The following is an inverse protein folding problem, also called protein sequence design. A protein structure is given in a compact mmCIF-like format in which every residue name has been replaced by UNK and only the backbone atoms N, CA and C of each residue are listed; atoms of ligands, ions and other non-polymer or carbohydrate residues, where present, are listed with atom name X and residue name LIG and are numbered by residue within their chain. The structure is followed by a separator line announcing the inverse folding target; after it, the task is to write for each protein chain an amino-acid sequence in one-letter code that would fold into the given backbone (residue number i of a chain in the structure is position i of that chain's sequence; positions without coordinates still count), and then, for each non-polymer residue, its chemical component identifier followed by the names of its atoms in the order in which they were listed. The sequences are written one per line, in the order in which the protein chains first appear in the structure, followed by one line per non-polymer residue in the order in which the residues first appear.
data_IF_272743883024
#
_entry.id   IF_272743883024
#
_cell.length_a   1.000
_cell.length_b   1.000
_cell.length_c   1.000
_cell.angle_alpha   90.00
_cell.angle_beta   90.00
_cell.angle_gamma   90.00
#
_symmetry.space_group_name_H-M   'P 1'
#
loop_
_entity.id
_entity.type
_entity.pdbx_description
1 polymer ?
#
# COMPACT_ATOMS: atom_id res chain seq x y z
N UNK A 1 -22.53 -17.86 -14.10
CA UNK A 1 -22.51 -16.30 -13.78
C UNK A 1 -22.33 -16.02 -12.28
N UNK A 2 -22.26 -17.18 -11.59
CA UNK A 2 -21.71 -17.50 -10.11
C UNK A 2 -20.32 -16.86 -9.98
N UNK A 3 -19.66 -17.81 -10.82
CA UNK A 3 -17.85 -17.53 -11.47
C UNK A 3 -17.11 -15.80 -11.15
N UNK A 4 -18.04 -15.58 -11.93
CA UNK A 4 -17.93 -13.92 -12.34
C UNK A 4 -17.70 -12.63 -11.11
N UNK A 5 -18.63 -12.73 -10.56
CA UNK A 5 -19.44 -11.57 -9.49
C UNK A 5 -18.05 -11.23 -8.32
N UNK A 6 -17.17 -12.70 -8.22
CA UNK A 6 -16.23 -12.39 -7.05
C UNK A 6 -14.93 -12.00 -7.71
N UNK A 7 -14.78 -12.25 -9.22
CA UNK A 7 -13.37 -11.24 -9.63
C UNK A 7 -13.53 -10.28 -9.89
N UNK A 8 -15.11 -9.97 -10.43
CA UNK A 8 -15.13 -8.50 -11.04
C UNK A 8 -15.35 -7.65 -9.69
N UNK A 9 -15.71 -7.95 -8.39
CA UNK A 9 -15.67 -7.54 -7.20
C UNK A 9 -14.19 -7.02 -6.94
N UNK A 10 -13.47 -8.19 -6.88
CA UNK A 10 -11.98 -7.73 -6.30
C UNK A 10 -11.08 -7.06 -7.35
N UNK A 11 -11.49 -6.86 -8.87
CA UNK A 11 -10.75 -6.24 -9.85
C UNK A 11 -11.40 -4.48 -9.91
N UNK A 12 -12.40 -4.16 -9.04
CA UNK A 12 -13.09 -3.12 -9.06
C UNK A 12 -12.45 -2.25 -7.85
N UNK A 13 -12.21 -3.65 -6.59
CA UNK A 13 -11.44 -3.14 -5.60
C UNK A 13 -10.22 -2.66 -5.94
N UNK A 14 -9.36 -3.39 -6.38
CA UNK A 14 -7.95 -3.23 -6.73
C UNK A 14 -7.94 -1.75 -7.33
N UNK A 15 -9.09 -1.72 -8.91
CA UNK A 15 -8.35 -0.48 -9.06
C UNK A 15 -9.07 0.57 -8.13
N UNK A 16 -9.92 0.70 -7.93
CA UNK A 16 -9.95 1.66 -6.75
C UNK A 16 -8.80 1.87 -5.82
N UNK A 17 -8.00 0.46 -5.34
CA UNK A 17 -6.60 0.52 -4.35
C UNK A 17 -5.71 1.35 -5.11
N UNK A 18 -5.28 0.85 -6.42
CA UNK A 18 -4.05 1.09 -6.99
C UNK A 18 -4.51 2.95 -7.44
N UNK A 19 -5.57 2.98 -8.06
CA UNK A 19 -6.13 4.44 -8.25
C UNK A 19 -5.56 5.67 -6.94
N UNK A 20 -6.12 5.34 -5.92
CA UNK A 20 -5.50 5.76 -4.95
C UNK A 20 -4.31 6.10 -4.49
N UNK A 21 -3.05 5.07 -4.54
CA UNK A 21 -1.71 5.16 -4.47
C UNK A 21 -0.95 5.29 -5.52
N UNK A 22 -1.48 5.72 -6.50
CA UNK A 22 -0.77 5.92 -7.67
C UNK A 22 -0.90 7.83 -7.68
N UNK A 23 -2.53 8.04 -7.04
CA UNK A 23 -2.42 9.49 -6.32
C UNK A 23 -1.07 9.97 -5.22
N UNK A 24 -1.16 9.04 -4.88
CA UNK A 24 -0.14 9.54 -3.42
C UNK A 24 0.90 9.53 -2.99
N UNK A 25 1.53 8.86 -4.74
CA UNK A 25 2.75 8.88 -5.25
C UNK A 25 3.00 10.40 -5.62
N UNK A 26 2.07 11.03 -5.85
CA UNK A 26 2.71 12.50 -6.76
C UNK A 26 2.32 13.47 -5.20
N UNK A 27 0.86 13.31 -4.83
CA UNK A 27 0.02 14.03 -3.29
C UNK A 27 0.95 14.32 -2.73
N UNK A 28 2.08 13.26 -2.21
CA UNK A 28 2.89 13.06 -0.63
C UNK A 28 4.26 14.31 -1.34
N UNK A 29 5.16 14.44 -2.25
CA UNK A 29 6.85 15.30 -2.72
C UNK A 29 5.82 16.26 -2.53
N UNK A 30 4.06 16.45 -3.62
CA UNK A 30 3.58 17.86 -3.46
C UNK A 30 3.75 18.54 -2.26
N UNK A 31 2.36 17.83 -1.57
CA UNK A 31 2.35 18.36 -0.09
C UNK A 31 3.27 18.62 0.78
N UNK A 32 4.53 17.52 0.62
CA UNK A 32 5.76 18.12 1.54
C UNK A 32 6.54 19.14 1.04
N UNK A 33 6.72 19.33 -0.07
CA UNK A 33 6.84 20.65 -0.68
C UNK A 33 6.55 21.85 -0.12
N UNK A 34 5.11 22.04 -0.09
CA UNK A 34 4.08 22.98 0.13
C UNK A 34 4.71 23.20 1.87
N UNK A 35 4.65 22.30 2.35
CA UNK A 35 4.87 22.38 4.53
C UNK A 35 6.27 22.42 4.08
N UNK A 36 7.31 22.91 3.69
CA UNK A 36 8.93 22.99 3.76
C UNK A 36 9.61 21.89 3.71
N UNK A 37 9.08 21.06 3.45
CA UNK A 37 10.34 19.73 4.00
C UNK A 37 11.24 19.73 2.82
N UNK A 38 12.35 19.09 3.17
CA UNK A 38 13.80 19.37 2.27
C UNK A 38 13.54 18.54 1.70
N UNK A 39 14.28 18.80 -0.18
CA UNK A 39 14.33 17.70 -0.77
C UNK A 39 15.35 16.53 -0.73
N UNK A 40 16.06 16.29 0.70
CA UNK A 40 16.23 14.87 1.41
C UNK A 40 14.96 13.97 1.77
N UNK A 41 14.41 15.34 2.80
CA UNK A 41 13.07 14.48 3.31
C UNK A 41 11.84 13.95 2.11
N UNK A 42 12.29 14.57 1.42
CA UNK A 42 11.13 14.10 0.37
C UNK A 42 11.56 12.91 -0.49
N UNK A 43 12.95 12.44 -0.26
CA UNK A 43 13.57 11.87 -1.19
C UNK A 43 13.20 10.71 -0.53
N UNK A 44 13.61 10.92 1.03
CA UNK A 44 13.73 10.08 2.26
C UNK A 44 11.69 9.10 2.13
N UNK A 45 10.97 10.27 1.76
CA UNK A 45 9.58 9.44 2.02
C UNK A 45 9.21 8.42 0.57
N UNK A 46 10.01 8.65 -0.44
CA UNK A 46 10.33 7.55 -1.76
C UNK A 46 11.17 6.68 -1.31
N UNK A 47 12.38 6.76 -0.89
CA UNK A 47 12.79 5.49 -0.55
C UNK A 47 12.07 4.69 0.36
N UNK A 48 11.98 4.61 1.58
CA UNK A 48 11.12 4.33 2.93
C UNK A 48 10.20 3.52 2.36
N UNK A 49 9.28 4.01 1.38
CA UNK A 49 8.43 3.31 0.12
C UNK A 49 8.58 2.00 -0.21
N UNK A 50 9.97 2.03 -1.20
CA UNK A 50 10.99 0.97 -1.52
C UNK A 50 10.85 0.24 -0.64
N UNK A 51 11.97 0.60 0.35
CA UNK A 51 12.38 -0.21 1.17
C UNK A 51 11.21 -1.33 1.96
N UNK A 52 10.33 -0.48 2.48
CA UNK A 52 9.13 -1.51 2.88
C UNK A 52 8.54 -2.21 2.05
N UNK A 53 8.28 -2.03 0.59
CA UNK A 53 8.28 -3.07 -0.42
C UNK A 53 8.63 -4.00 -0.47
N UNK A 54 10.38 -3.95 -0.70
CA UNK A 54 11.13 -4.81 -0.65
C UNK A 54 10.75 -5.83 0.41
N UNK A 55 10.43 -5.33 1.79
CA UNK A 55 10.16 -6.43 2.72
C UNK A 55 8.55 -6.94 2.50
N UNK A 56 8.20 -6.08 1.93
CA UNK A 56 6.83 -6.87 1.43
C UNK A 56 6.54 -8.05 0.97
N UNK A 57 7.91 -7.87 -0.05
CA UNK A 57 8.07 -8.50 -0.90
C UNK A 57 8.64 -10.32 -0.32
N UNK A 58 9.49 -10.16 0.63
CA UNK A 58 10.07 -11.03 1.36
C UNK A 58 9.01 -11.83 2.44
N UNK A 59 8.49 -10.83 2.81
CA UNK A 59 7.83 -11.83 4.12
C UNK A 59 6.35 -11.92 3.77
N UNK A 60 5.66 -11.44 2.72
CA UNK A 60 4.49 -11.45 1.85
C UNK A 60 3.62 -12.84 1.57
N UNK A 61 4.59 -13.77 0.93
CA UNK A 61 4.57 -15.18 0.86
C UNK A 61 3.69 -15.89 1.75
N UNK A 62 4.78 -15.78 2.98
CA UNK A 62 4.55 -16.44 4.36
C UNK A 62 3.41 -15.90 4.60
N UNK A 63 3.26 -14.68 5.04
CA UNK A 63 1.66 -14.10 5.73
C UNK A 63 0.79 -14.45 4.68
N UNK A 64 0.55 -14.91 3.75
CA UNK A 64 -0.68 -14.79 2.84
C UNK A 64 -0.78 -16.46 3.08
N UNK A 65 0.53 -17.56 2.70
CA UNK A 65 -0.01 -18.90 2.99
C UNK A 65 -0.36 -19.24 4.41
N UNK A 66 0.20 -18.23 5.84
CA UNK A 66 0.04 -18.42 7.01
C UNK A 66 -1.62 -18.26 7.14
N UNK A 67 -1.87 -17.17 6.98
CA UNK A 67 -3.63 -15.89 7.53
C UNK A 67 -4.50 -16.13 6.47
N UNK A 68 -4.17 -16.69 4.68
CA UNK A 68 -5.14 -16.87 4.22
C UNK A 68 -5.19 -15.70 3.25
N UNK A 69 -6.15 -15.57 2.04
CA UNK A 69 -5.88 -14.42 0.70
C UNK A 69 -6.89 -13.22 1.47
N UNK A 70 -8.07 -13.32 1.95
CA UNK A 70 -8.65 -12.96 2.41
C UNK A 70 -8.88 -12.32 3.52
N UNK A 71 -8.15 -12.97 4.20
CA UNK A 71 -8.08 -11.84 5.29
C UNK A 71 -6.88 -11.26 5.33
N UNK A 72 -5.59 -11.32 4.81
CA UNK A 72 -4.65 -10.71 4.47
C UNK A 72 -4.84 -9.63 3.41
N UNK A 73 -5.58 -9.65 2.54
CA UNK A 73 -6.13 -8.74 1.72
C UNK A 73 -7.38 -7.26 2.47
N UNK A 74 -8.06 -8.09 3.11
CA UNK A 74 -8.82 -6.82 4.29
C UNK A 74 -7.85 -6.10 4.87
N UNK A 75 -6.88 -6.54 5.86
CA UNK A 75 -6.03 -6.27 6.79
C UNK A 75 -5.11 -5.23 6.19
N UNK A 76 -4.30 -5.81 5.05
CA UNK A 76 -3.66 -4.68 4.21
C UNK A 76 -4.50 -3.61 3.49
N UNK A 77 -4.93 -3.55 3.19
CA UNK A 77 -5.84 -2.77 2.68
C UNK A 77 -6.52 -1.82 3.86
N UNK A 78 -7.40 -1.92 4.87
CA UNK A 78 -7.31 -1.02 6.02
C UNK A 78 -6.08 -0.55 6.63
N UNK A 79 -5.18 -1.41 6.67
CA UNK A 79 -3.95 -0.40 7.38
C UNK A 79 -3.56 0.57 5.94
N UNK A 80 -3.40 0.46 4.92
CA UNK A 80 -3.08 1.31 3.77
C UNK A 80 -3.86 2.57 4.20
N UNK A 81 -5.54 2.33 3.69
CA UNK A 81 -6.13 3.37 3.81
C UNK A 81 -6.07 4.03 4.91
N UNK A 82 -5.32 3.44 6.32
CA UNK A 82 -5.38 3.98 7.66
C UNK A 82 -3.97 4.60 7.36
N UNK A 83 -2.91 4.54 7.02
CA UNK A 83 -1.68 5.23 6.61
C UNK A 83 -2.04 6.41 5.64
N UNK A 84 -2.65 6.26 5.00
CA UNK A 84 -3.03 7.14 3.85
C UNK A 84 -3.59 8.51 4.51
N UNK A 85 -4.54 8.16 5.01
CA UNK A 85 -5.02 9.24 6.32
C UNK A 85 -4.73 9.69 7.61
N UNK A 86 -3.63 8.89 7.73
CA UNK A 86 -2.76 9.43 9.01
C UNK A 86 -1.65 10.56 8.35
N UNK A 87 -1.39 10.65 7.00
CA UNK A 87 -0.55 11.16 6.36
C UNK A 87 -1.21 12.86 6.48
N UNK A 88 -2.29 12.71 6.40
CA UNK A 88 -3.53 13.81 6.78
C UNK A 88 -3.23 14.78 7.42
N UNK A 89 -3.10 13.81 8.88
CA UNK A 89 -3.01 14.49 10.53
C UNK A 89 -1.63 15.00 10.68
N UNK A 90 -1.02 13.84 10.38
CA UNK A 90 0.81 14.45 10.52
C UNK A 90 1.64 15.33 10.06
N UNK A 91 2.43 16.43 10.53
CA UNK A 91 3.01 17.16 9.32
C UNK A 91 4.57 17.15 9.76
N UNK A 92 5.19 15.53 10.59
CA UNK A 92 6.31 15.49 10.99
C UNK A 92 7.13 14.63 10.28
N UNK A 93 8.45 15.06 9.31
CA UNK A 93 9.17 13.90 8.34
C UNK A 93 9.22 12.84 8.92
N UNK A 94 9.54 12.29 9.72
CA UNK A 94 9.91 11.25 10.47
C UNK A 94 9.07 10.27 10.36
N UNK A 95 7.63 10.78 10.89
CA UNK A 95 6.30 9.95 10.64
C UNK A 95 6.66 9.85 9.16
N UNK A 96 6.49 10.18 8.15
CA UNK A 96 5.85 10.14 7.29
C UNK A 96 6.84 9.45 6.14
N UNK A 97 7.97 8.75 7.21
CA UNK A 97 9.01 7.66 6.21
C UNK A 97 8.53 6.96 7.09
N UNK A 98 7.99 6.62 8.25
CA UNK A 98 7.56 5.44 8.72
C UNK A 98 6.29 5.01 8.24
N UNK A 99 5.08 5.61 7.96
CA UNK A 99 3.93 5.71 7.32
C UNK A 99 4.43 5.01 6.05
N UNK A 100 5.25 5.46 4.75
CA UNK A 100 5.25 5.30 3.78
C UNK A 100 6.17 3.74 3.88
N UNK A 101 7.00 3.70 4.51
CA UNK A 101 7.50 2.19 4.62
C UNK A 101 6.24 1.03 5.35
N UNK A 102 5.02 1.83 5.85
CA UNK A 102 4.29 0.74 6.27
C UNK A 102 3.14 0.40 4.49
N UNK A 103 2.94 1.94 4.45
CA UNK A 103 2.27 1.10 3.18
C UNK A 103 2.90 0.61 1.59
N UNK A 104 4.12 0.84 1.56
CA UNK A 104 5.15 -0.02 0.75
C UNK A 104 5.03 -1.74 0.85
N UNK A 105 4.86 -2.05 2.26
CA UNK A 105 5.18 -3.18 2.86
C UNK A 105 3.32 -3.52 2.57
N UNK A 106 2.67 -2.83 3.00
CA UNK A 106 0.90 -3.20 2.67
C UNK A 106 0.90 -3.45 0.86
N UNK A 107 1.03 -2.66 0.10
CA UNK A 107 1.12 -2.56 -1.39
C UNK A 107 1.99 -4.23 -2.08
N UNK A 108 2.92 -4.28 -1.46
CA UNK A 108 3.85 -5.57 -1.72
C UNK A 108 2.78 -6.86 -1.37
N UNK A 109 2.50 -6.83 -0.47
CA UNK A 109 1.35 -8.05 0.54
C UNK A 109 0.21 -8.02 -0.73
N UNK A 110 -0.56 -7.24 -0.86
CA UNK A 110 -1.62 -6.62 -2.06
C UNK A 110 -1.97 -7.30 -3.09
N UNK A 111 -0.57 -6.79 -3.70
CA UNK A 111 0.04 -7.17 -5.00
C UNK A 111 -0.04 -8.77 -5.14
N UNK A 112 0.67 -9.56 -4.26
CA UNK A 112 0.63 -10.95 -3.84
C UNK A 112 -0.35 -11.85 -3.88
N UNK A 113 -1.52 -11.17 -3.09
CA UNK A 113 -2.79 -11.57 -2.93
C UNK A 113 -3.64 -11.58 -4.17
N UNK A 114 -3.46 -10.85 -4.38
CA UNK A 114 -4.38 -10.48 -5.78
C UNK A 114 -3.77 -11.24 -7.01
N UNK A 115 -2.02 -11.42 -7.54
CA UNK A 115 -1.46 -12.39 -8.27
C UNK A 115 -2.10 -13.67 -8.00
N UNK A 116 -1.87 -14.55 -6.77
CA UNK A 116 -2.54 -15.56 -6.23
C UNK A 116 -3.82 -16.22 -6.39
N UNK A 117 -4.53 -15.75 -5.84
CA UNK A 117 -5.51 -15.75 -5.64
C UNK A 117 -6.56 -15.57 -6.95
N UNK A 118 -6.02 -14.85 -8.00
CA UNK A 118 -6.64 -15.12 -9.61
C UNK A 118 -5.87 -16.35 -10.24
N UNK A 119 -4.85 -16.34 -9.86
CA UNK A 119 -4.35 -17.67 -10.24
C UNK A 119 -4.46 -18.85 -9.59
N UNK A 120 -5.14 -18.90 -8.13
CA UNK A 120 -6.16 -20.47 -7.75
C UNK A 120 -7.30 -20.31 -8.02
N UNK A 121 -8.29 -19.53 -9.29
CA UNK A 121 -9.38 -19.55 -9.69
C UNK A 121 -9.32 -20.06 -10.76
#
# INVERSE_FOLDING_TARGET
MHTLLPVTALLLGVAILITGHGLQGVLLPVRGSLEGFSTFEIGMVGSCYFAGFGAGCLYGASLVKNVGHIRTFTAMTAIASSTALAHAFFLEPALWWLLRAGSGFCFAVLYMVIESWLNER
#
